data_IF_983636518339
#
_entry.id   IF_983636518339
#
_cell.length_a   1.000
_cell.length_b   1.000
_cell.length_c   1.000
_cell.angle_alpha   90.00
_cell.angle_beta   90.00
_cell.angle_gamma   90.00
#
_symmetry.space_group_name_H-M   'P 1'
#
loop_
_entity.id
_entity.type
_entity.pdbx_description
1 polymer ?
#
# COMPACT_ATOMS: atom_id res chain seq x y z
N UNK A 1 3.71 -14.54 -6.15
CA UNK A 1 2.55 -15.12 -5.32
C UNK A 1 2.48 -14.79 -4.13
N UNK A 2 1.46 -14.48 -3.21
CA UNK A 2 1.68 -13.85 -1.63
C UNK A 2 0.92 -15.23 -0.82
N UNK A 3 1.35 -15.73 0.02
CA UNK A 3 0.71 -16.53 1.15
C UNK A 3 0.51 -15.89 2.74
N UNK A 4 -0.49 -15.78 3.06
CA UNK A 4 -0.81 -15.16 4.23
C UNK A 4 -1.55 -16.53 4.72
N UNK A 5 -0.99 -17.63 6.14
CA UNK A 5 -1.45 -18.47 6.70
C UNK A 5 -1.14 -18.54 8.16
N UNK A 6 -2.72 -18.82 8.96
CA UNK A 6 -2.54 -19.34 10.30
C UNK A 6 -2.43 -17.26 10.77
N UNK A 7 -3.09 -16.47 10.44
CA UNK A 7 -2.96 -15.53 11.21
C UNK A 7 -3.20 -15.22 12.06
N UNK A 8 -2.52 -15.04 13.37
CA UNK A 8 -3.31 -14.48 14.46
C UNK A 8 -3.16 -13.25 14.57
N UNK A 9 -3.98 -12.17 15.45
CA UNK A 9 -3.64 -10.61 15.89
C UNK A 9 -4.59 -10.90 17.01
N UNK A 10 -3.65 -10.27 18.03
CA UNK A 10 -4.38 -9.75 19.66
C UNK A 10 -3.76 -8.51 19.66
N UNK A 11 -4.34 -7.32 20.13
CA UNK A 11 -4.02 -6.06 20.53
C UNK A 11 -3.73 -6.42 22.06
N UNK A 12 -2.67 -5.50 23.25
CA UNK A 12 -2.86 -5.46 24.49
C UNK A 12 -4.12 -5.09 25.08
N UNK A 13 -4.64 -5.77 26.05
CA UNK A 13 -5.97 -5.27 26.76
C UNK A 13 -6.96 -5.59 26.48
N UNK A 14 -6.98 -6.61 24.48
CA UNK A 14 -8.26 -7.52 24.46
C UNK A 14 -8.37 -8.64 24.70
N UNK A 15 -9.33 -8.59 24.89
CA UNK A 15 -10.13 -9.79 25.64
C UNK A 15 -10.31 -11.27 23.92
N UNK A 16 -10.53 -10.59 22.87
CA UNK A 16 -10.82 -11.50 21.86
C UNK A 16 -9.57 -11.02 20.85
N UNK A 17 -8.68 -11.60 20.22
CA UNK A 17 -7.86 -11.30 18.80
C UNK A 17 -8.90 -11.06 17.70
N UNK A 18 -8.53 -9.85 16.90
CA UNK A 18 -8.85 -9.42 15.34
C UNK A 18 -9.07 -9.91 14.44
N UNK A 19 -7.93 -11.20 14.47
CA UNK A 19 -8.00 -12.37 13.51
C UNK A 19 -7.44 -13.90 14.38
N UNK A 20 -8.08 -14.80 13.58
CA UNK A 20 -7.87 -15.99 14.46
C UNK A 20 -8.12 -16.65 13.62
N UNK A 21 -6.61 -17.58 12.67
CA UNK A 21 -6.41 -18.74 11.99
C UNK A 21 -6.36 -18.06 10.65
N UNK A 22 -6.72 -16.89 10.44
CA UNK A 22 -6.64 -16.27 9.19
C UNK A 22 -5.44 -16.91 7.83
N UNK A 23 -6.34 -17.17 6.93
CA UNK A 23 -5.41 -17.52 5.61
C UNK A 23 -5.94 -17.39 4.52
N UNK A 24 -4.92 -16.73 3.48
CA UNK A 24 -5.34 -16.66 2.06
C UNK A 24 -4.36 -16.55 1.21
N UNK A 25 -4.39 -16.89 -0.30
CA UNK A 25 -3.47 -16.79 -0.86
C UNK A 25 -3.29 -15.86 -2.12
N UNK A 26 -2.81 -15.18 -2.64
CA UNK A 26 -2.69 -14.28 -3.90
C UNK A 26 -2.26 -14.34 -4.83
N UNK A 27 -1.91 -14.86 -6.23
CA UNK A 27 -1.16 -15.04 -7.29
C UNK A 27 -1.09 -13.60 -8.05
N UNK A 28 -0.37 -13.71 -8.90
CA UNK A 28 0.84 -12.53 -9.52
C UNK A 28 -1.07 -12.12 -10.31
N UNK A 29 -0.96 -10.23 -10.79
CA UNK A 29 -2.25 -10.04 -11.17
C UNK A 29 -3.41 -9.77 -10.53
N UNK A 30 -2.97 -10.46 -9.30
CA UNK A 30 -4.64 -10.33 -8.77
C UNK A 30 -4.71 -9.09 -8.04
N UNK A 31 -5.59 -9.09 -7.14
CA UNK A 31 -6.05 -7.91 -6.22
C UNK A 31 -7.16 -8.47 -5.29
N UNK A 32 -6.86 -8.27 -4.21
CA UNK A 32 -7.67 -8.52 -3.17
C UNK A 32 -8.61 -7.41 -2.28
N UNK A 33 -9.54 -7.44 -2.48
CA UNK A 33 -10.39 -5.87 -1.52
C UNK A 33 -10.68 -6.34 -0.42
N UNK A 34 -10.34 -5.87 0.26
CA UNK A 34 -10.67 -5.95 2.01
C UNK A 34 -12.32 -5.32 2.38
N UNK A 35 -13.04 -5.90 2.73
CA UNK A 35 -14.40 -5.74 3.39
C UNK A 35 -14.59 -5.25 4.64
N UNK A 36 -16.03 -5.11 5.28
CA UNK A 36 -16.29 -4.46 6.32
C UNK A 36 -16.52 -3.62 6.88
N UNK A 37 -17.47 -3.53 7.98
CA UNK A 37 -17.65 -1.96 8.98
C UNK A 37 -15.82 -1.29 9.61
N UNK A 38 -16.02 0.11 9.85
CA UNK A 38 -14.47 0.92 10.49
C UNK A 38 -14.53 -0.26 11.73
N UNK A 39 -13.39 -0.56 12.05
CA UNK A 39 -12.51 -1.16 12.91
C UNK A 39 -12.92 -2.79 13.26
N UNK A 40 -13.36 -3.38 11.63
CA UNK A 40 -12.99 -4.63 11.58
C UNK A 40 -11.23 -5.54 11.24
N UNK A 41 -10.53 -4.53 11.47
CA UNK A 41 -9.07 -4.90 11.15
C UNK A 41 -8.46 -4.26 10.01
N UNK A 42 -9.19 -4.22 8.63
CA UNK A 42 -8.76 -3.87 7.43
C UNK A 42 -7.40 -3.58 7.56
N UNK A 43 -6.64 -2.02 8.11
CA UNK A 43 -5.47 -1.06 8.53
C UNK A 43 -5.08 -2.33 9.19
N UNK A 44 -5.28 -3.12 10.08
CA UNK A 44 -4.64 -3.83 11.14
C UNK A 44 -3.68 -4.77 10.25
N UNK A 45 -4.32 -5.82 9.32
CA UNK A 45 -4.09 -6.61 8.31
C UNK A 45 -3.04 -6.27 7.50
N UNK A 46 -3.15 -5.00 6.93
CA UNK A 46 -1.90 -4.25 5.96
C UNK A 46 -0.90 -4.17 7.20
N UNK A 47 -1.41 -3.68 8.39
CA UNK A 47 0.16 -3.29 9.33
C UNK A 47 0.51 -4.79 9.19
N UNK A 48 0.20 -5.99 9.34
CA UNK A 48 0.63 -7.37 9.66
C UNK A 48 1.71 -7.32 8.42
N UNK A 49 1.06 -7.24 7.31
CA UNK A 49 1.43 -7.60 6.24
C UNK A 49 3.00 -6.63 5.50
N UNK A 50 2.97 -5.64 6.12
CA UNK A 50 4.07 -4.49 6.09
C UNK A 50 4.79 -4.61 6.99
N UNK A 51 4.71 -5.46 7.99
CA UNK A 51 5.81 -5.48 9.45
C UNK A 51 5.77 -4.52 9.94
N UNK A 52 4.92 -3.19 10.04
CA UNK A 52 4.29 -2.23 11.46
C UNK A 52 3.96 -3.06 12.31
N UNK A 53 2.85 -4.31 12.57
CA UNK A 53 3.07 -5.00 13.68
C UNK A 53 3.99 -6.49 12.78
N UNK A 54 4.88 -6.89 14.25
CA UNK A 54 4.39 -6.21 15.62
C UNK A 54 5.99 -5.19 15.52
N UNK A 55 6.45 -5.02 14.67
CA UNK A 55 7.79 -4.33 14.77
C UNK A 55 7.75 -2.91 15.27
N UNK A 56 6.76 -2.31 14.73
CA UNK A 56 6.54 -0.47 15.87
C UNK A 56 5.22 -0.52 16.41
N UNK A 57 4.52 -1.75 16.58
CA UNK A 57 3.01 -1.78 16.89
C UNK A 57 3.17 -2.58 17.63
N UNK A 58 2.91 -2.98 19.17
CA UNK A 58 3.09 -4.08 20.07
C UNK A 58 2.07 -5.23 20.39
N UNK A 59 2.00 -6.26 19.22
CA UNK A 59 0.63 -6.94 19.57
C UNK A 59 0.88 -8.46 19.35
N UNK A 60 0.11 -9.35 19.75
CA UNK A 60 0.32 -10.78 19.70
C UNK A 60 0.05 -11.05 18.67
N UNK A 61 1.40 -11.24 17.44
CA UNK A 61 1.14 -11.80 16.26
C UNK A 61 1.68 -13.12 16.38
N UNK A 62 1.44 -13.90 15.28
CA UNK A 62 1.31 -15.13 14.90
C UNK A 62 0.97 -15.55 13.48
N UNK A 63 1.85 -16.57 12.86
CA UNK A 63 1.35 -16.79 11.46
C UNK A 63 2.44 -16.82 10.69
N UNK A 64 2.38 -16.91 9.33
CA UNK A 64 3.06 -17.20 8.31
C UNK A 64 2.70 -15.65 6.91
N UNK A 65 3.44 -14.56 6.93
CA UNK A 65 3.50 -14.24 5.21
C UNK A 65 4.76 -14.16 4.30
N UNK A 66 4.27 -15.15 3.35
CA UNK A 66 5.03 -15.62 2.29
C UNK A 66 4.82 -14.92 1.29
N UNK A 67 6.20 -14.02 0.24
CA UNK A 67 5.71 -13.34 -1.10
C UNK A 67 6.53 -13.85 -1.80
N UNK A 68 6.79 -14.97 -2.88
CA UNK A 68 7.71 -15.33 -3.89
C UNK A 68 8.50 -16.25 -3.09
N UNK A 69 7.99 -17.29 -2.12
CA UNK A 69 8.68 -18.16 -1.02
C UNK A 69 9.72 -17.36 -0.28
N UNK A 70 9.93 -15.89 -0.19
CA UNK A 70 10.27 -15.44 0.72
C UNK A 70 9.62 -15.07 2.13
N UNK A 71 9.65 -15.85 3.51
CA UNK A 71 9.18 -15.44 4.45
C UNK A 71 9.88 -13.75 4.87
N UNK A 72 8.55 -12.99 4.96
CA UNK A 72 8.33 -11.72 5.48
C UNK A 72 8.59 -11.62 6.75
N UNK A 73 8.25 -12.35 7.72
CA UNK A 73 7.90 -11.89 8.96
C UNK A 73 9.81 -11.84 10.06
N UNK A 74 10.82 -12.23 9.43
CA UNK A 74 12.47 -12.16 9.72
C UNK A 74 12.74 -10.75 9.27
N UNK A 75 12.27 -10.31 7.80
CA UNK A 75 12.83 -8.85 7.51
C UNK A 75 12.34 -7.91 8.38
N UNK A 76 13.57 -7.01 8.61
CA UNK A 76 13.39 -5.74 9.57
C UNK A 76 12.64 -4.37 8.28
N UNK A 77 11.34 -3.89 9.14
CA UNK A 77 10.96 -2.74 8.38
C UNK A 77 11.34 -1.54 7.36
N UNK A 78 12.41 -1.46 7.85
CA UNK A 78 13.17 -0.75 6.75
C UNK A 78 13.86 -1.49 5.58
N UNK A 79 13.57 -2.20 5.26
CA UNK A 79 14.18 -3.14 4.53
C UNK A 79 13.33 -4.09 3.69
N UNK A 80 11.86 -3.93 3.92
CA UNK A 80 10.59 -4.37 3.32
C UNK A 80 10.06 -3.52 1.88
N UNK A 81 10.37 -2.63 2.08
CA UNK A 81 10.26 -1.24 0.85
C UNK A 81 10.87 -2.04 -0.71
N UNK A 82 11.42 -3.23 -0.43
CA UNK A 82 12.11 -3.64 -1.96
C UNK A 82 11.52 -5.07 -2.13
N UNK A 83 10.26 -5.00 -1.69
CA UNK A 83 9.02 -6.37 -1.57
C UNK A 83 7.61 -5.78 -1.83
N UNK A 84 7.38 -4.30 -0.65
CA UNK A 84 6.35 -3.99 -1.08
C UNK A 84 5.85 -2.61 -0.94
N UNK A 85 5.29 -2.18 -1.25
CA UNK A 85 5.13 -0.60 -1.60
C UNK A 85 3.54 -0.89 -0.24
N UNK A 86 3.44 0.20 0.06
CA UNK A 86 1.89 0.53 1.46
C UNK A 86 1.71 2.31 1.22
N UNK A 87 0.52 2.12 0.93
CA UNK A 87 -0.20 3.60 0.94
C UNK A 87 -1.13 3.55 2.44
N UNK A 88 -1.02 4.83 3.28
CA UNK A 88 -1.51 3.99 4.69
C UNK A 88 -2.95 5.26 4.31
N UNK A 89 -3.94 5.03 5.14
CA UNK A 89 -4.82 5.88 4.78
C UNK A 89 -4.76 7.48 5.28
N UNK A 90 -3.95 8.20 6.01
CA UNK A 90 -3.57 9.26 6.37
C UNK A 90 -2.02 9.44 6.04
N UNK A 91 -2.18 10.29 4.58
CA UNK A 91 -1.16 10.63 3.67
C UNK A 91 -0.06 11.59 4.55
N UNK A 92 -0.74 12.15 5.67
CA UNK A 92 0.66 13.37 6.45
C UNK A 92 1.86 12.00 7.52
N UNK A 93 0.91 11.02 7.90
CA UNK A 93 2.01 10.32 8.46
C UNK A 93 3.21 9.61 7.07
N UNK A 94 3.29 10.42 6.26
CA UNK A 94 3.92 8.93 4.92
C UNK A 94 5.06 10.09 4.40
N UNK A 95 4.30 11.51 4.55
CA UNK A 95 5.37 12.44 3.97
C UNK A 95 6.26 13.31 4.87
N UNK A 96 7.62 13.44 4.14
CA UNK A 96 8.78 13.71 4.69
C UNK A 96 9.21 15.02 4.65
N UNK A 97 9.60 14.89 3.50
CA UNK A 97 10.25 15.99 2.65
C UNK A 97 9.86 17.82 2.46
N UNK A 98 10.86 18.97 1.80
CA UNK A 98 9.99 20.06 2.61
C UNK A 98 9.55 20.33 0.45
N UNK A 99 9.92 19.31 -0.26
CA UNK A 99 9.41 19.22 -1.76
C UNK A 99 8.61 17.83 -2.02
N UNK A 100 7.91 18.09 -3.18
CA UNK A 100 7.24 17.03 -3.58
C UNK A 100 8.64 16.06 -4.64
N UNK A 101 9.45 16.89 -5.25
CA UNK A 101 10.48 16.37 -5.69
C UNK A 101 11.38 15.51 -4.88
N UNK A 102 11.74 16.07 -3.66
CA UNK A 102 12.36 15.21 -3.05
C UNK A 102 11.85 13.89 -2.45
N UNK A 103 10.69 13.91 -1.63
CA UNK A 103 9.48 12.58 -1.38
C UNK A 103 10.09 11.90 -2.58
N UNK A 104 9.64 12.04 -3.75
CA UNK A 104 9.90 11.04 -4.94
C UNK A 104 11.18 10.20 -4.52
N UNK A 105 11.99 11.32 -4.90
CA UNK A 105 13.48 10.98 -5.20
C UNK A 105 13.89 9.90 -4.07
N UNK A 106 13.38 10.19 -2.83
CA UNK A 106 13.48 9.44 -1.38
C UNK A 106 13.50 7.87 -1.19
N UNK A 107 11.91 7.62 -2.27
CA UNK A 107 11.89 6.33 -2.33
C UNK A 107 12.64 5.41 -3.16
N UNK A 108 13.23 6.19 -4.07
CA UNK A 108 14.38 5.11 -5.06
C UNK A 108 15.82 5.43 -4.86
N UNK A 109 16.33 6.20 -3.36
CA UNK A 109 17.79 6.35 -3.50
C UNK A 109 18.30 5.23 -2.67
N UNK A 110 17.61 4.33 -2.28
CA UNK A 110 17.83 2.59 -1.50
C UNK A 110 17.76 1.56 -2.59
N UNK A 111 16.95 2.27 -3.53
CA UNK A 111 17.02 0.87 -4.59
C UNK A 111 17.92 0.62 -6.08
N UNK A 112 18.93 1.27 -5.04
CA UNK A 112 20.33 0.85 -6.35
C UNK A 112 20.38 0.97 -7.66
N UNK A 113 19.01 1.93 -8.10
CA UNK A 113 18.79 2.56 -9.53
C UNK A 113 20.11 3.64 -9.94
N UNK A 114 19.88 3.51 -11.16
CA UNK A 114 20.66 4.63 -11.55
C UNK A 114 20.41 5.95 -11.87
N UNK A 115 20.95 6.66 -11.87
CA UNK A 115 19.89 8.56 -11.54
C UNK A 115 18.71 8.36 -12.91
N UNK A 116 19.02 7.76 -13.97
CA UNK A 116 18.18 7.82 -15.37
C UNK A 116 17.39 6.90 -15.38
N UNK A 117 17.33 5.75 -14.81
CA UNK A 117 16.49 4.83 -14.41
C UNK A 117 15.19 5.76 -13.20
N UNK A 118 15.91 6.20 -11.70
CA UNK A 118 14.93 7.00 -11.13
C UNK A 118 14.62 7.82 -11.55
N UNK A 119 15.13 8.77 -12.65
CA UNK A 119 14.49 10.07 -12.97
C UNK A 119 13.13 9.34 -14.03
N UNK A 120 13.67 8.32 -15.11
CA UNK A 120 11.50 7.95 -15.93
C UNK A 120 11.30 7.35 -14.70
N UNK A 121 11.54 6.76 -13.78
CA UNK A 121 10.03 6.31 -12.47
C UNK A 121 9.49 7.48 -11.84
N UNK A 122 10.05 8.49 -11.43
CA UNK A 122 9.28 9.75 -11.22
C UNK A 122 8.88 10.30 -11.84
N UNK A 123 9.11 10.82 -12.92
CA UNK A 123 8.47 11.23 -14.62
C UNK A 123 7.26 10.49 -14.60
N UNK A 124 7.33 8.70 -14.76
CA UNK A 124 6.17 8.21 -15.10
C UNK A 124 5.01 8.50 -13.73
N UNK A 125 5.76 7.97 -12.93
CA UNK A 125 4.65 8.37 -11.75
C UNK A 125 4.00 10.06 -11.52
N UNK A 126 4.45 10.81 -11.82
CA UNK A 126 4.18 12.00 -11.56
C UNK A 126 3.38 12.29 -12.71
N UNK A 127 3.50 12.15 -13.95
CA UNK A 127 2.33 12.05 -15.02
C UNK A 127 1.04 10.96 -14.95
N UNK A 128 1.19 9.58 -14.45
CA UNK A 128 0.05 8.87 -13.90
C UNK A 128 -0.90 9.76 -13.29
N UNK A 129 -0.41 10.39 -12.05
CA UNK A 129 -1.25 10.80 -10.97
C UNK A 129 -1.31 12.34 -11.23
N UNK A 130 -0.39 13.33 -11.96
CA UNK A 130 -0.96 14.38 -12.32
C UNK A 130 -0.01 15.29 -11.71
N UNK A 131 0.94 15.10 -11.14
CA UNK A 131 1.41 16.14 -9.94
C UNK A 131 2.70 16.91 -10.74
N UNK A 132 2.61 17.02 -12.17
CA UNK A 132 4.14 17.75 -13.03
C UNK A 132 4.14 19.45 -12.44
N UNK A 133 2.95 19.82 -12.48
CA UNK A 133 3.08 21.75 -12.10
C UNK A 133 3.11 21.43 -10.58
N UNK A 134 3.46 20.54 -9.38
CA UNK A 134 3.62 20.05 -8.17
C UNK A 134 4.85 19.88 -7.31
N UNK A 135 5.68 20.12 -8.36
CA UNK A 135 7.10 19.32 -8.40
C UNK A 135 7.90 20.22 -7.16
N UNK A 136 8.05 21.48 -7.30
CA UNK A 136 9.03 22.31 -6.16
C UNK A 136 7.63 22.99 -4.93
N UNK A 137 6.53 22.45 -4.66
CA UNK A 137 5.74 22.57 -4.14
C UNK A 137 5.89 21.71 -2.75
N UNK A 138 5.89 22.76 -1.64
CA UNK A 138 5.60 22.20 -0.61
C UNK A 138 4.41 21.21 -0.54
N UNK A 139 4.69 19.89 0.33
CA UNK A 139 3.34 19.34 0.45
C UNK A 139 2.78 19.74 1.76
N UNK A 140 2.75 20.45 2.76
CA UNK A 140 2.07 20.81 2.99
C UNK A 140 1.40 21.98 2.63
N UNK A 141 1.29 22.13 1.07
CA UNK A 141 0.50 22.86 0.54
C UNK A 141 -0.21 22.06 -0.39
N UNK A 142 -0.32 21.15 -0.37
CA UNK A 142 -1.32 20.49 -0.90
C UNK A 142 -2.50 20.15 -0.47
N UNK A 143 -3.48 20.01 -1.18
CA UNK A 143 -5.09 19.39 -0.52
C UNK A 143 -4.92 17.93 -0.21
N UNK A 144 -5.48 17.49 0.67
CA UNK A 144 -5.53 16.09 1.22
C UNK A 144 -5.78 15.23 -0.47
N UNK A 145 -6.37 15.85 -0.92
CA UNK A 145 -6.45 14.74 -2.31
C UNK A 145 -5.27 14.47 -3.16
N UNK A 146 -4.49 15.93 -3.12
CA UNK A 146 -3.20 15.78 -3.52
C UNK A 146 -2.05 15.30 -3.56
N UNK A 147 -1.68 15.35 -1.58
CA UNK A 147 -1.19 14.47 -0.69
C UNK A 147 -1.58 13.01 -0.54
N UNK A 148 -2.56 12.39 -1.05
CA UNK A 148 -2.71 11.23 -1.41
C UNK A 148 -2.31 10.61 -3.32
N UNK A 149 -2.84 11.59 -4.24
CA UNK A 149 -1.99 11.24 -4.90
C UNK A 149 -0.17 11.69 -4.74
N UNK A 150 0.08 11.90 -4.39
CA UNK A 150 1.78 11.93 -4.32
C UNK A 150 2.13 10.88 -3.39
N UNK A 151 1.46 10.59 -2.69
CA UNK A 151 1.90 9.04 -1.97
C UNK A 151 2.05 7.87 -2.59
N UNK A 152 0.78 7.80 -3.75
CA UNK A 152 0.66 7.33 -4.59
C UNK A 152 1.10 6.93 -5.36
N UNK A 153 1.65 8.22 -6.20
CA UNK A 153 3.04 8.31 -7.09
C UNK A 153 4.25 7.35 -6.71
N UNK A 154 4.61 7.45 -4.80
CA UNK A 154 5.49 7.31 -4.13
C UNK A 154 5.76 5.71 -4.40
N UNK A 155 4.48 5.26 -4.10
CA UNK A 155 4.44 3.91 -4.41
C UNK A 155 4.39 3.52 -5.61
N UNK A 156 3.94 3.98 -6.75
CA UNK A 156 4.04 3.67 -8.26
C UNK A 156 5.56 3.63 -8.48
N UNK A 157 6.59 4.83 -8.46
CA UNK A 157 7.70 4.47 -8.77
C UNK A 157 8.57 3.76 -7.66
N UNK A 158 8.58 3.18 -6.89
CA UNK A 158 8.91 2.01 -6.03
C UNK A 158 8.54 1.00 -7.27
N UNK A 159 8.11 0.12 -7.50
CA UNK A 159 7.98 -0.83 -8.98
C UNK A 159 8.07 -1.74 -8.18
N UNK A 160 7.51 -2.26 -7.02
CA UNK A 160 7.97 -3.54 -6.07
C UNK A 160 6.91 -4.59 -6.05
N UNK A 161 6.66 -6.08 -6.27
CA UNK A 161 5.42 -7.09 -6.22
C UNK A 161 4.46 -7.09 -5.57
N UNK A 162 4.37 -6.24 -4.20
CA UNK A 162 3.53 -6.07 -3.72
C UNK A 162 3.04 -4.67 -3.47
N UNK A 163 1.42 -4.61 -3.28
CA UNK A 163 1.09 -3.04 -3.20
C UNK A 163 0.09 -3.41 -2.14
N UNK A 164 -0.19 -2.58 -0.99
CA UNK A 164 -0.90 -2.06 0.31
C UNK A 164 -1.42 -0.93 0.17
N UNK A 165 -2.98 -1.02 0.09
CA UNK A 165 -3.56 0.22 0.25
C UNK A 165 -5.09 -0.01 0.82
N UNK A 166 -4.66 1.66 1.56
CA UNK A 166 -5.76 1.80 2.78
C UNK A 166 -5.79 3.08 2.66
N UNK A 167 -7.12 2.90 1.94
CA UNK A 167 -8.65 4.06 1.35
C UNK A 167 -7.65 4.96 0.40
N UNK A 168 -6.97 4.38 -0.79
CA UNK A 168 -6.63 4.73 -1.59
C UNK A 168 -7.07 5.88 -2.60
N UNK A 169 -8.62 6.50 -2.21
CA UNK A 169 -9.85 7.15 -2.94
C UNK A 169 -10.11 8.29 -2.28
N UNK A 170 -10.17 8.07 -0.75
CA UNK A 170 -10.76 8.61 -0.06
C UNK A 170 -10.35 9.69 -0.06
N UNK A 171 -11.33 11.14 -0.01
CA UNK A 171 -11.14 12.11 -0.22
C UNK A 171 -10.51 12.77 -1.81
N UNK A 172 -10.73 12.03 -2.68
CA UNK A 172 -10.47 11.91 -4.15
C UNK A 172 -11.80 12.22 -4.87
N UNK A 173 -11.75 12.87 -5.80
CA UNK A 173 -12.85 12.75 -6.99
C UNK A 173 -12.61 12.81 -8.49
N UNK A 174 -14.23 12.45 -8.92
CA UNK A 174 -13.97 12.17 -10.71
C UNK A 174 -12.65 11.79 -11.00
N UNK A 175 -11.77 12.23 -11.98
CA UNK A 175 -10.31 12.13 -12.74
C UNK A 175 -9.50 11.73 -12.06
N UNK A 176 -9.69 11.89 -10.99
CA UNK A 176 -8.46 11.52 -9.74
C UNK A 176 -8.57 10.05 -8.86
N UNK A 177 -10.21 9.36 -8.99
CA UNK A 177 -10.52 8.16 -9.50
C UNK A 177 -10.00 7.31 -10.20
N UNK A 178 -10.39 7.88 -11.02
CA UNK A 178 -9.84 7.21 -12.90
C UNK A 178 -8.50 7.41 -12.78
N UNK A 179 -7.69 8.07 -12.49
CA UNK A 179 -6.34 8.31 -12.36
C UNK A 179 -5.74 6.82 -11.46
N UNK A 180 -6.52 6.94 -10.42
CA UNK A 180 -6.22 5.54 -9.42
C UNK A 180 -6.23 4.39 -10.27
N UNK A 181 -7.38 3.80 -10.36
CA UNK A 181 -8.12 3.17 -11.40
C UNK A 181 -7.08 2.44 -12.60
N UNK A 182 -6.92 3.23 -13.54
CA UNK A 182 -5.96 2.79 -14.48
C UNK A 182 -4.45 2.54 -13.93
N UNK A 183 -4.36 2.89 -12.81
CA UNK A 183 -2.99 3.00 -12.24
C UNK A 183 -3.42 1.28 -11.61
N UNK A 184 -4.00 1.04 -11.06
CA UNK A 184 -4.48 -0.34 -10.36
C UNK A 184 -4.63 -1.20 -11.63
N UNK A 185 -5.29 -1.07 -12.64
CA UNK A 185 -5.64 -2.40 -14.27
C UNK A 185 -4.24 -2.43 -14.25
N UNK A 186 -2.96 -1.13 -14.86
CA UNK A 186 -1.55 -1.45 -14.96
C UNK A 186 -0.88 -1.98 -14.27
N UNK A 187 -0.89 -2.24 -13.20
CA UNK A 187 -0.43 -2.68 -11.55
C UNK A 187 -0.41 -4.54 -12.12
N UNK A 188 -2.31 -4.81 -12.08
CA UNK A 188 -2.47 -6.07 -12.25
C UNK A 188 -1.73 -6.97 -13.62
N UNK A 189 -2.04 -6.16 -14.64
CA UNK A 189 -1.43 -6.09 -15.94
C UNK A 189 -0.06 -6.77 -16.14
N UNK A 190 0.68 -6.26 -15.36
CA UNK A 190 2.00 -6.58 -15.26
C UNK A 190 2.46 -7.01 -13.94
N UNK A 191 1.39 -8.24 -13.28
CA UNK A 191 1.78 -8.92 -12.95
C UNK A 191 1.73 -9.13 -11.01
N UNK A 192 1.68 -7.50 -10.73
CA UNK A 192 1.56 -7.00 -9.65
C UNK A 192 0.33 -7.59 -8.77
N UNK A 193 0.58 -7.94 -7.07
CA UNK A 193 -0.05 -8.31 -6.44
C UNK A 193 -0.83 -6.98 -5.72
N UNK A 194 -1.91 -6.97 -5.54
CA UNK A 194 -2.77 -5.97 -4.55
C UNK A 194 -3.63 -6.55 -3.44
N UNK A 195 -3.48 -5.83 -2.71
CA UNK A 195 -4.10 -5.38 -1.27
C UNK A 195 -4.70 -3.99 -1.29
N UNK A 196 -6.42 -4.27 -1.15
CA UNK A 196 -6.73 -2.80 -1.15
C UNK A 196 -7.76 -2.85 0.01
N UNK A 197 -7.86 -1.76 1.06
CA UNK A 197 -8.81 -1.75 1.83
C UNK A 197 -9.85 -0.21 1.12
N UNK A 198 -10.91 -0.46 0.69
CA UNK A 198 -11.43 0.75 0.00
C UNK A 198 -13.19 0.18 0.59
N UNK A 199 -14.04 1.45 -0.27
CA UNK A 199 -15.15 1.73 0.13
C UNK A 199 -15.94 1.84 -0.76
N UNK A 200 -14.97 2.39 -2.03
CA UNK A 200 -15.54 2.67 -3.88
C UNK A 200 -15.52 1.61 -4.41
N UNK A 201 -17.01 1.25 -5.06
CA UNK A 201 -17.69 0.19 -5.71
C UNK A 201 -16.80 0.13 -7.54
N UNK A 202 -16.56 1.25 -7.86
CA UNK A 202 -15.76 0.97 -8.92
C UNK A 202 -14.39 0.77 -9.38
N UNK A 203 -13.87 0.74 -7.55
CA UNK A 203 -12.37 0.03 -7.68
C UNK A 203 -12.55 -1.31 -7.07
N UNK A 204 -13.65 -1.69 -6.55
CA UNK A 204 -13.71 -2.73 -6.55
C UNK A 204 -14.30 -4.20 -7.76
N UNK A 205 -14.55 -3.29 -8.54
CA UNK A 205 -15.21 -4.13 -9.77
C UNK A 205 -13.85 -4.75 -10.27
N UNK A 206 -12.50 -4.28 -9.96
CA UNK A 206 -11.23 -5.03 -10.01
C UNK A 206 -10.51 -6.16 -9.50
N UNK A 207 -11.34 -6.56 -8.13
CA UNK A 207 -10.92 -7.20 -7.53
C UNK A 207 -11.34 -8.86 -8.18
N UNK A 208 -10.11 -9.21 -8.07
CA UNK A 208 -10.16 -11.10 -8.11
C UNK A 208 -10.81 -11.88 -6.76
N UNK A 209 -10.42 -11.36 -5.74
CA UNK A 209 -11.04 -11.84 -4.37
C UNK A 209 -11.55 -10.79 -3.37
N UNK A 210 -12.75 -11.54 -2.59
CA UNK A 210 -13.07 -10.38 -1.86
C UNK A 210 -12.80 -10.99 -0.39
N UNK A 211 -12.27 -10.49 0.55
CA UNK A 211 -12.34 -10.87 2.20
C UNK A 211 -13.16 -9.95 3.03
N UNK A 212 -14.03 -10.56 3.62
CA UNK A 212 -15.08 -9.88 4.48
C UNK A 212 -14.48 -9.87 5.84
N UNK A 213 -13.95 -8.64 6.46
CA UNK A 213 -13.61 -8.74 8.17
C UNK A 213 -14.53 -8.49 8.67
N UNK A 214 -15.53 -8.59 8.54
CA UNK A 214 -16.98 -7.90 9.23
C UNK A 214 -17.63 -9.38 9.85
N UNK A 215 -16.92 -10.26 9.36
CA UNK A 215 -18.06 -11.89 9.98
C UNK A 215 -17.03 -12.77 11.15
#
# INVERSE_FOLDING_TARGET
>A
MLKVQNLYLCYPGQSEPIFQNLTFELKEGELLWLTGPNGCGKTSLLNCISGIIPQRIKAEFRGDIILNDLDLNPIPINERFRYLAYQMSDPDNQIFFPRVEKELSFALENAGLTIKEMKERIIRATEDFGLQDFWETEPGKLSLGQKKLLVLAFCSAQDTPLYLLDEPTSALSGESILKVKNWLENLLSNGKIVIMAEHNPDLGSLATQILDLGK
#
